data_IF_628853121513
#
_entry.id   IF_628853121513
#
_cell.length_a   1.000
_cell.length_b   1.000
_cell.length_c   1.000
_cell.angle_alpha   90.00
_cell.angle_beta   90.00
_cell.angle_gamma   90.00
#
_symmetry.space_group_name_H-M   'P 1'
#
loop_
_entity.id
_entity.type
_entity.pdbx_description
1 polymer ?
#
# COMPACT_ATOMS: atom_id res chain seq x y z
N UNK A 1 -9.54 -13.76 15.56
CA UNK A 1 -9.85 -13.24 14.20
C UNK A 1 -8.90 -14.88 13.48
N UNK A 2 -9.46 -15.18 12.30
CA UNK A 2 -8.80 -15.76 11.79
C UNK A 2 -9.07 -16.05 10.04
N UNK A 3 -7.75 -16.04 9.07
CA UNK A 3 -8.21 -16.51 8.07
C UNK A 3 -7.62 -18.05 7.52
N UNK A 4 -8.91 -18.77 7.02
CA UNK A 4 -8.49 -19.88 6.30
C UNK A 4 -9.28 -19.84 4.76
N UNK A 5 -7.72 -20.60 4.67
CA UNK A 5 -7.44 -20.93 2.94
C UNK A 5 -7.30 -22.52 2.95
N UNK A 6 -8.47 -23.34 1.84
CA UNK A 6 -8.31 -24.60 2.57
C UNK A 6 -8.54 -25.14 0.58
N UNK A 7 -8.05 -25.93 0.25
CA UNK A 7 -7.56 -26.54 -0.49
C UNK A 7 -8.08 -25.67 -2.65
N UNK A 8 -7.61 -24.53 -2.12
CA UNK A 8 -7.34 -23.67 -2.95
C UNK A 8 -6.75 -23.78 -4.31
N UNK A 9 -7.29 -23.91 -5.56
CA UNK A 9 -6.73 -24.49 -6.99
C UNK A 9 -7.19 -23.99 -7.84
N UNK A 10 -6.47 -23.64 -8.67
CA UNK A 10 -6.92 -22.88 -9.98
C UNK A 10 -5.81 -23.52 -11.53
N UNK A 11 -6.58 -23.81 -12.50
CA UNK A 11 -5.90 -24.54 -13.83
C UNK A 11 -6.51 -23.38 -14.81
N UNK A 12 -5.68 -23.67 -15.83
CA UNK A 12 -5.91 -22.72 -17.21
C UNK A 12 -5.77 -23.56 -18.34
N UNK A 13 -6.61 -24.47 -18.68
CA UNK A 13 -6.66 -25.57 -19.77
C UNK A 13 -5.64 -26.73 -19.01
N UNK A 14 -4.77 -26.79 -19.71
CA UNK A 14 -4.15 -28.26 -19.07
C UNK A 14 -3.12 -27.74 -17.67
N UNK A 15 -2.98 -26.63 -18.20
CA UNK A 15 -1.30 -26.02 -17.22
C UNK A 15 -2.26 -26.11 -15.58
N UNK A 16 -1.86 -26.54 -14.01
CA UNK A 16 -2.38 -25.86 -13.03
C UNK A 16 -1.37 -24.81 -12.38
N UNK A 17 -1.92 -23.74 -12.40
CA UNK A 17 -1.21 -22.41 -11.78
C UNK A 17 -1.17 -22.30 -10.30
N UNK A 18 -2.14 -22.84 -9.82
CA UNK A 18 -2.14 -23.22 -7.90
C UNK A 18 -2.85 -24.18 -7.57
N UNK A 19 -2.27 -25.70 -7.40
CA UNK A 19 -2.46 -26.68 -6.96
C UNK A 19 -2.94 -26.93 -5.28
N UNK A 20 -4.06 -27.03 -4.84
CA UNK A 20 -4.61 -27.35 -3.53
C UNK A 20 -3.65 -26.49 -2.58
N UNK A 21 -3.75 -25.06 -2.48
CA UNK A 21 -2.99 -24.59 -2.15
C UNK A 21 -3.81 -23.97 -0.48
N UNK A 22 -3.33 -24.56 0.93
CA UNK A 22 -3.82 -24.43 2.51
C UNK A 22 -3.43 -23.85 3.51
N UNK A 23 -3.70 -22.79 4.27
CA UNK A 23 -2.83 -22.61 5.17
C UNK A 23 -3.89 -21.69 6.05
N UNK A 24 -3.74 -21.49 7.69
CA UNK A 24 -4.42 -20.93 8.11
C UNK A 24 -3.36 -20.13 9.25
N UNK A 25 -4.69 -18.46 8.91
CA UNK A 25 -3.40 -17.63 10.19
C UNK A 25 -4.43 -17.37 10.60
N UNK A 26 -4.38 -17.88 12.17
CA UNK A 26 -4.99 -17.58 13.88
C UNK A 26 -4.31 -16.83 14.73
N UNK A 27 -3.43 -15.68 14.44
CA UNK A 27 -2.66 -15.00 15.37
C UNK A 27 -2.29 -13.69 14.03
N UNK A 28 -2.25 -12.52 14.73
CA UNK A 28 -1.94 -11.60 13.89
C UNK A 28 -0.38 -11.41 13.27
N UNK A 29 0.38 -11.30 12.45
CA UNK A 29 1.38 -11.11 11.61
C UNK A 29 1.75 -11.56 10.75
N UNK A 30 2.69 -12.02 9.90
CA UNK A 30 3.04 -11.55 8.13
C UNK A 30 2.93 -13.23 7.82
N UNK A 31 1.92 -13.21 6.72
CA UNK A 31 2.37 -15.12 6.11
C UNK A 31 2.94 -14.54 4.65
N UNK A 32 3.91 -15.28 4.52
CA UNK A 32 4.69 -14.40 3.01
C UNK A 32 4.68 -15.99 2.20
N UNK A 33 3.78 -15.54 0.90
CA UNK A 33 3.65 -15.93 -0.43
C UNK A 33 4.85 -16.50 -0.94
N UNK A 34 5.77 -17.62 -0.92
CA UNK A 34 7.00 -17.23 -1.49
C UNK A 34 6.99 -17.96 -2.80
N UNK A 35 7.68 -17.95 -3.87
CA UNK A 35 7.81 -18.43 -5.26
C UNK A 35 8.30 -17.45 -6.21
N UNK A 36 9.02 -18.19 -7.53
CA UNK A 36 9.36 -17.73 -8.72
C UNK A 36 8.42 -16.42 -9.30
N UNK A 37 8.93 -15.57 -10.65
CA UNK A 37 7.69 -15.48 -11.01
C UNK A 37 7.07 -16.53 -11.82
N UNK A 38 5.24 -16.39 -11.99
CA UNK A 38 5.19 -17.24 -12.54
C UNK A 38 4.58 -18.42 -11.90
N UNK A 39 4.73 -18.62 -10.53
CA UNK A 39 4.48 -19.41 -9.72
C UNK A 39 2.84 -19.37 -8.91
N UNK A 40 1.89 -18.37 -9.42
CA UNK A 40 0.74 -18.70 -9.08
C UNK A 40 0.65 -17.34 -7.74
N UNK A 41 1.30 -17.02 -7.00
CA UNK A 41 1.50 -16.08 -6.28
C UNK A 41 0.19 -15.16 -6.80
N UNK A 42 0.39 -14.13 -7.80
CA UNK A 42 -1.23 -13.34 -8.03
C UNK A 42 -1.77 -13.35 -7.91
N UNK A 43 -1.88 -15.03 -8.78
CA UNK A 43 -3.49 -15.88 -8.65
C UNK A 43 -3.84 -16.00 -7.94
N UNK A 44 -3.26 -16.84 -6.60
CA UNK A 44 -3.83 -17.07 -5.15
C UNK A 44 -4.30 -15.84 -4.55
N UNK A 45 -3.73 -14.59 -4.33
CA UNK A 45 -4.26 -13.26 -3.89
C UNK A 45 -5.52 -12.98 -4.75
N UNK A 46 -5.37 -13.01 -6.19
CA UNK A 46 -6.32 -12.71 -6.54
C UNK A 46 -7.86 -13.31 -5.79
N UNK A 47 -7.65 -14.89 -5.65
CA UNK A 47 -8.51 -15.84 -5.52
C UNK A 47 -9.29 -15.44 -4.21
N UNK A 48 -8.25 -15.13 -3.81
CA UNK A 48 -8.73 -15.41 -1.83
C UNK A 48 -9.17 -14.10 -2.06
N UNK A 49 -9.08 -12.92 -2.58
CA UNK A 49 -9.73 -11.51 -2.55
C UNK A 49 -11.18 -11.74 -2.80
N UNK A 50 -11.55 -13.14 -3.66
CA UNK A 50 -13.07 -13.09 -4.65
C UNK A 50 -12.40 -12.18 -6.27
N UNK A 51 -11.62 -11.95 -6.42
CA UNK A 51 -11.69 -11.11 -7.32
C UNK A 51 -11.23 -11.84 -8.71
N UNK A 52 -10.63 -13.36 -8.72
CA UNK A 52 -10.55 -14.42 -9.97
C UNK A 52 -11.50 -15.32 -9.22
N UNK A 53 -12.42 -15.93 -10.48
CA UNK A 53 -12.88 -17.46 -10.01
C UNK A 53 -11.92 -18.53 -9.54
N UNK A 54 -11.96 -19.27 -8.23
CA UNK A 54 -11.21 -20.42 -8.22
C UNK A 54 -11.85 -21.97 -8.37
N UNK A 55 -11.37 -22.24 -9.26
CA UNK A 55 -11.93 -23.86 -9.76
C UNK A 55 -12.25 -24.99 -8.45
N UNK A 56 -11.38 -24.89 -7.63
CA UNK A 56 -12.02 -25.19 -6.25
C UNK A 56 -11.24 -24.55 -4.60
N UNK A 57 -11.85 -25.00 -3.28
CA UNK A 57 -11.34 -24.45 -2.82
C UNK A 57 -12.07 -23.77 -1.68
N UNK A 58 -11.65 -23.15 -0.49
CA UNK A 58 -12.93 -21.88 0.32
C UNK A 58 -11.64 -20.97 0.71
N UNK A 59 -12.19 -19.87 1.22
CA UNK A 59 -11.01 -18.81 1.69
C UNK A 59 -12.28 -18.17 2.69
N UNK A 60 -11.80 -18.27 4.10
CA UNK A 60 -12.35 -17.47 5.31
C UNK A 60 -11.86 -16.39 5.87
N UNK A 61 -12.81 -15.67 6.13
CA UNK A 61 -12.00 -14.40 7.25
C UNK A 61 -12.78 -14.26 8.28
N UNK A 62 -12.71 -14.77 9.82
CA UNK A 62 -13.51 -14.86 10.73
C UNK A 62 -15.05 -15.89 10.32
N UNK A 63 -14.72 -16.46 9.41
CA UNK A 63 -15.99 -17.68 9.45
C UNK A 63 -16.58 -17.29 8.71
N UNK A 64 -16.44 -15.83 7.74
CA UNK A 64 -17.24 -15.76 6.37
C UNK A 64 -16.85 -15.54 5.41
N UNK A 65 -17.38 -15.86 4.10
CA UNK A 65 -16.45 -15.83 2.79
C UNK A 65 -16.06 -14.67 2.67
N UNK A 66 -14.44 -14.79 2.36
CA UNK A 66 -13.46 -13.38 2.47
C UNK A 66 -13.87 -13.09 0.60
N UNK A 67 -13.96 -11.74 0.59
CA UNK A 67 -14.43 -10.89 -0.63
C UNK A 67 -13.94 -9.73 -0.55
N UNK A 68 -13.46 -9.09 -1.17
CA UNK A 68 -12.67 -7.78 -1.04
C UNK A 68 -14.11 -6.60 -1.08
N UNK A 69 -15.26 -6.69 -1.87
CA UNK A 69 -16.09 -5.69 -1.89
C UNK A 69 -17.24 -6.16 -0.59
N UNK A 70 -16.99 -7.04 0.43
CA UNK A 70 -17.74 -7.26 1.40
C UNK A 70 -17.13 -7.39 2.61
N UNK A 71 -15.65 -7.10 2.69
CA UNK A 71 -14.90 -7.32 3.91
C UNK A 71 -13.87 -6.07 3.93
N UNK A 72 -13.80 -5.44 4.89
CA UNK A 72 -12.40 -4.43 5.36
C UNK A 72 -10.97 -4.92 5.01
N UNK A 73 -10.88 -5.15 3.89
CA UNK A 73 -9.25 -5.83 3.22
C UNK A 73 -8.61 -4.47 2.76
N UNK A 74 -6.98 -4.17 3.18
CA UNK A 74 -6.80 -3.14 2.86
C UNK A 74 -5.60 -4.46 1.66
N UNK A 75 -5.31 -4.03 0.00
CA UNK A 75 -4.97 -4.41 -1.09
C UNK A 75 -4.16 -3.62 -1.27
N UNK A 76 -2.74 -4.21 -2.07
CA UNK A 76 -1.93 -3.51 -2.43
C UNK A 76 -1.60 -4.59 -3.92
N UNK A 77 -1.87 -4.26 -5.08
CA UNK A 77 -1.63 -5.00 -6.39
C UNK A 77 -0.28 -4.59 -6.89
N UNK A 78 0.63 -5.68 -7.56
CA UNK A 78 1.27 -5.69 -7.86
C UNK A 78 1.72 -4.46 -9.10
N UNK A 79 0.55 -4.44 -10.07
CA UNK A 79 0.19 -4.02 -11.20
C UNK A 79 -0.02 -2.31 -10.43
N UNK A 80 -0.07 -1.28 -11.12
CA UNK A 80 -0.19 0.33 -10.79
C UNK A 80 -1.86 0.15 -11.39
N UNK A 81 -2.52 0.60 -10.31
CA UNK A 81 -4.05 0.33 -9.83
C UNK A 81 -4.80 1.95 -10.12
N UNK A 82 -3.66 2.89 -10.28
CA UNK A 82 -3.76 4.84 -10.15
C UNK A 82 -4.30 5.17 -11.81
N UNK A 83 -5.50 5.65 -11.56
CA UNK A 83 -5.79 6.65 -13.32
C UNK A 83 -4.47 7.46 -13.31
N UNK A 84 -4.23 7.60 -14.07
CA UNK A 84 -3.03 8.40 -14.78
C UNK A 84 -3.68 10.04 -15.00
N UNK A 85 -4.56 10.19 -15.52
CA UNK A 85 -5.16 11.56 -15.29
C UNK A 85 -5.56 12.01 -14.43
N UNK A 86 -5.74 11.44 -12.92
CA UNK A 86 -6.76 12.31 -11.90
C UNK A 86 -5.36 12.59 -11.01
N UNK A 87 -6.42 13.51 -10.25
CA UNK A 87 -4.94 13.84 -8.76
C UNK A 87 -5.08 12.82 -7.95
N UNK A 88 -3.65 12.84 -7.36
CA UNK A 88 -3.76 11.30 -6.61
C UNK A 88 -5.02 11.80 -5.22
N UNK A 89 -5.31 12.93 -4.95
CA UNK A 89 -5.50 13.39 -3.50
C UNK A 89 -7.27 12.98 -4.05
N UNK A 90 -7.90 13.18 -5.20
CA UNK A 90 -9.01 12.91 -5.79
C UNK A 90 -8.89 10.97 -5.65
N UNK A 91 -8.40 10.42 -6.23
CA UNK A 91 -8.18 9.12 -6.15
C UNK A 91 -8.04 8.59 -4.55
N UNK A 92 -7.55 8.50 -3.87
CA UNK A 92 -7.29 8.45 -2.49
C UNK A 92 -8.79 8.84 -1.55
N UNK A 93 -9.23 10.19 -2.19
CA UNK A 93 -10.94 10.39 -1.18
C UNK A 93 -11.87 9.66 -2.23
N UNK A 94 -11.82 9.28 -3.60
CA UNK A 94 -12.84 8.02 -4.10
C UNK A 94 -12.43 6.58 -3.27
N UNK A 95 -11.08 6.39 -3.22
CA UNK A 95 -10.73 4.65 -2.61
C UNK A 95 -11.40 5.10 -0.92
N UNK A 96 -11.14 6.27 -0.17
CA UNK A 96 -12.01 5.49 1.25
C UNK A 96 -13.42 6.22 1.04
N UNK A 97 -14.07 6.71 0.29
CA UNK A 97 -15.50 6.77 0.29
C UNK A 97 -15.96 5.40 -0.16
N UNK A 98 -15.18 4.45 -1.25
CA UNK A 98 -15.66 3.04 -1.23
C UNK A 98 -15.79 2.11 -0.12
N UNK A 99 -15.00 2.95 0.72
CA UNK A 99 -14.71 1.34 1.98
C UNK A 99 -15.39 2.13 2.83
N UNK A 100 -16.19 3.30 2.61
CA UNK A 100 -17.05 3.66 3.88
C UNK A 100 -16.79 4.34 4.94
N UNK A 101 -15.40 5.38 4.57
CA UNK A 101 -14.63 6.03 5.29
C UNK A 101 -15.11 7.89 5.12
N UNK A 102 -15.31 8.35 6.18
CA UNK A 102 -16.06 9.70 5.85
C UNK A 102 -14.84 10.69 4.95
N UNK A 103 -15.23 11.77 4.45
CA UNK A 103 -14.54 12.41 3.65
C UNK A 103 -13.60 13.20 4.75
N UNK A 104 -14.21 13.61 5.89
CA UNK A 104 -13.42 14.24 7.23
C UNK A 104 -11.81 13.65 7.58
N UNK A 105 -12.04 12.10 8.31
CA UNK A 105 -11.83 11.11 8.68
C UNK A 105 -10.71 11.05 7.52
N UNK A 106 -11.28 10.41 6.14
CA UNK A 106 -10.27 10.26 4.70
C UNK A 106 -9.26 11.31 4.88
N UNK A 107 -9.34 12.56 4.75
CA UNK A 107 -8.66 13.96 4.67
C UNK A 107 -7.28 13.82 6.20
N UNK A 108 -7.75 13.47 7.02
CA UNK A 108 -6.89 13.21 8.57
C UNK A 108 -5.91 12.39 7.99
N UNK A 109 -6.16 10.86 7.60
CA UNK A 109 -5.85 9.71 7.45
C UNK A 109 -4.29 10.18 5.75
N UNK A 110 -5.09 10.08 4.94
CA UNK A 110 -4.44 11.00 3.68
C UNK A 110 -3.57 11.60 4.36
N UNK A 111 -3.46 12.87 5.34
CA UNK A 111 -2.39 13.54 5.97
C UNK A 111 -1.52 13.14 6.40
N UNK A 112 -2.17 12.48 7.36
CA UNK A 112 -0.98 11.77 8.45
C UNK A 112 -0.29 10.21 7.30
N UNK A 113 -0.67 9.32 6.63
CA UNK A 113 0.01 8.42 5.60
C UNK A 113 0.77 9.53 4.48
N UNK A 114 0.59 11.03 4.42
CA UNK A 114 1.73 11.82 3.05
C UNK A 114 2.48 12.17 3.92
N UNK A 115 2.33 12.81 5.55
CA UNK A 115 3.89 12.77 5.92
C UNK A 115 4.35 11.83 6.43
N UNK A 116 4.00 10.87 6.35
CA UNK A 116 4.77 9.32 6.83
C UNK A 116 5.52 8.42 5.34
N UNK A 117 5.17 9.06 4.61
CA UNK A 117 5.52 8.54 3.19
C UNK A 117 6.65 9.43 2.82
N UNK A 118 6.49 10.79 3.42
CA UNK A 118 7.51 12.15 2.68
C UNK A 118 7.09 12.16 1.36
N UNK A 119 5.78 12.39 0.83
CA UNK A 119 4.72 12.77 0.14
C UNK A 119 3.56 13.82 0.14
N UNK A 120 4.31 14.90 1.18
CA UNK A 120 3.18 16.30 1.19
C UNK A 120 3.41 16.66 0.31
N UNK A 121 4.39 17.22 -0.56
CA UNK A 121 4.45 17.74 -1.57
C UNK A 121 3.81 17.92 -2.78
N UNK A 122 3.10 16.46 -2.80
CA UNK A 122 2.51 15.98 -3.99
C UNK A 122 0.82 16.15 -3.98
N UNK A 123 0.44 15.52 -2.57
CA UNK A 123 -0.77 15.72 -1.94
C UNK A 123 -1.49 17.15 -1.62
N UNK A 124 -0.22 17.55 -1.06
CA UNK A 124 -0.64 19.50 0.22
C UNK A 124 0.52 20.14 -0.76
N UNK A 125 0.61 20.67 -1.95
CA UNK A 125 1.41 21.18 -2.38
C UNK A 125 1.61 23.01 -1.93
N UNK A 126 1.00 23.51 -1.62
CA UNK A 126 0.50 24.80 -0.94
C UNK A 126 0.72 24.83 0.30
N UNK A 127 0.56 23.58 1.42
CA UNK A 127 1.32 23.25 2.69
C UNK A 127 2.73 23.26 2.68
N UNK A 128 3.34 22.08 1.80
CA UNK A 128 4.46 22.05 1.48
C UNK A 128 5.32 23.44 0.89
N UNK A 129 4.52 24.74 0.42
CA UNK A 129 5.42 25.33 -0.17
C UNK A 129 5.41 26.73 0.93
N UNK A 130 4.39 26.66 2.36
CA UNK A 130 4.49 27.33 2.94
C UNK A 130 5.59 27.04 4.21
N UNK A 131 5.61 25.74 4.60
CA UNK A 131 6.63 24.97 5.21
C UNK A 131 8.02 25.21 4.44
N UNK A 132 8.40 25.05 3.58
CA UNK A 132 9.58 25.71 2.69
C UNK A 132 9.80 26.75 3.04
N UNK A 133 8.87 28.15 2.59
CA UNK A 133 8.89 29.75 2.75
C UNK A 133 9.35 29.63 4.42
N UNK A 134 9.17 28.89 5.15
CA UNK A 134 9.45 29.42 6.50
C UNK A 134 10.15 28.68 7.33
N UNK A 135 10.87 27.31 6.59
CA UNK A 135 12.14 27.69 6.73
C UNK A 135 13.27 28.20 6.58
N UNK A 136 13.01 28.70 5.41
CA UNK A 136 14.02 29.60 4.33
C UNK A 136 14.28 30.96 5.73
N UNK A 137 12.80 31.23 6.15
CA UNK A 137 12.99 32.89 6.76
C UNK A 137 14.06 32.16 8.10
N UNK A 138 13.37 31.56 8.55
CA UNK A 138 14.47 30.77 9.60
C UNK A 138 15.72 30.76 9.37
N UNK A 139 16.58 30.31 8.38
CA UNK A 139 17.86 30.24 8.09
C UNK A 139 18.52 31.66 7.60
N UNK A 140 18.00 32.19 7.00
CA UNK A 140 18.73 33.74 6.49
C UNK A 140 18.08 34.37 8.24
N UNK A 141 17.44 34.54 9.04
CA UNK A 141 17.37 35.25 10.38
C UNK A 141 18.72 34.71 11.39
N UNK A 142 19.00 33.64 11.04
CA UNK A 142 20.38 32.86 11.66
C UNK A 142 21.52 32.93 11.02
N UNK A 143 21.24 33.89 10.15
CA UNK A 143 22.94 34.22 9.18
C UNK A 143 22.40 35.40 9.31
N UNK A 144 23.56 36.43 9.39
CA UNK A 144 23.53 38.12 10.32
C UNK A 144 24.45 38.42 9.12
N UNK A 145 24.03 38.40 7.35
CA UNK A 145 24.50 39.17 6.54
C UNK A 145 23.14 39.50 5.59
N UNK A 146 23.93 40.75 5.31
CA UNK A 146 22.67 42.02 4.39
C UNK A 146 21.10 41.63 4.06
N UNK A 147 20.52 43.06 5.14
CA UNK A 147 19.33 43.55 5.08
C UNK A 147 19.09 44.09 3.77
N UNK A 148 18.72 43.56 2.86
CA UNK A 148 18.15 43.98 1.61
C UNK A 148 17.12 44.50 1.49
N UNK A 149 16.93 45.84 1.23
CA UNK A 149 15.15 46.29 0.92
C UNK A 149 14.84 46.06 0.13
N UNK A 150 13.74 45.04 -0.14
CA UNK A 150 13.42 44.35 -1.07
C UNK A 150 11.15 44.44 -0.48
N UNK A 151 10.54 45.39 -1.59
CA UNK A 151 9.73 45.30 -1.14
C UNK A 151 8.77 44.36 -1.16
N UNK A 152 7.52 44.14 -0.14
CA UNK A 152 6.75 43.06 -0.25
C UNK A 152 5.79 43.76 -1.50
N UNK A 153 5.96 42.56 -2.19
CA UNK A 153 5.07 42.19 -3.45
C UNK A 153 3.88 41.43 -2.61
N UNK A 154 2.87 42.07 -2.74
CA UNK A 154 1.55 41.41 -2.51
C UNK A 154 0.99 40.79 -3.75
N UNK A 155 1.72 39.78 -3.87
CA UNK A 155 1.52 38.80 -5.05
C UNK A 155 0.22 37.51 -4.70
N UNK A 156 -0.71 37.75 -4.93
CA UNK A 156 -1.54 36.31 -4.58
C UNK A 156 -1.29 35.31 -4.93
N UNK A 157 -1.25 34.32 -4.11
CA UNK A 157 0.19 33.32 -4.11
C UNK A 157 -1.27 32.47 -5.25
N UNK A 158 -0.61 31.79 -6.24
CA UNK A 158 -1.41 30.98 -6.72
C UNK A 158 -1.80 29.93 -6.11
N UNK A 159 -2.69 29.12 -6.75
CA UNK A 159 -2.62 27.99 -5.76
C UNK A 159 -2.46 26.92 -6.26
N UNK A 160 -1.38 26.10 -5.89
CA UNK A 160 -0.99 24.84 -6.75
C UNK A 160 -1.74 23.22 -6.38
N UNK A 161 -1.94 23.06 -7.55
CA UNK A 161 -2.99 22.10 -7.32
C UNK A 161 -2.25 20.61 -7.13
N UNK A 162 -2.80 19.45 -6.92
CA UNK A 162 -2.11 18.23 -6.52
C UNK A 162 -1.95 17.73 -7.79
N UNK A 163 -0.79 16.60 -7.33
CA UNK A 163 0.00 16.16 -8.88
C UNK A 163 -1.02 15.32 -9.16
N UNK A 164 -0.87 14.73 -10.80
CA UNK A 164 -1.73 13.56 -11.20
C UNK A 164 -0.84 12.05 -10.81
N UNK A 165 -1.22 10.96 -11.39
CA UNK A 165 -0.21 9.83 -10.92
C UNK A 165 0.66 9.73 -11.70
N UNK A 166 0.27 10.38 -13.08
CA UNK A 166 1.15 10.51 -14.47
C UNK A 166 2.52 11.32 -13.91
N UNK A 167 2.37 12.20 -12.98
CA UNK A 167 3.33 13.16 -12.58
C UNK A 167 4.35 12.18 -11.90
N UNK A 168 4.02 11.16 -10.88
CA UNK A 168 4.59 10.48 -10.24
C UNK A 168 6.13 9.77 -10.38
N UNK A 169 6.78 9.87 -9.88
CA UNK A 169 8.14 8.49 -10.17
C UNK A 169 7.00 7.26 -9.93
N UNK A 170 7.71 5.69 -10.25
CA UNK A 170 7.22 4.51 -9.82
C UNK A 170 6.85 3.94 -8.26
N UNK A 171 7.95 4.38 -7.21
CA UNK A 171 8.25 4.42 -6.11
C UNK A 171 7.20 5.45 -5.47
N UNK A 172 6.66 6.39 -6.00
CA UNK A 172 5.64 7.58 -5.13
C UNK A 172 4.59 7.31 -5.87
N UNK A 173 3.62 6.56 -6.98
CA UNK A 173 2.72 5.32 -7.01
C UNK A 173 2.58 4.56 -6.71
N UNK A 174 3.61 3.48 -5.78
CA UNK A 174 3.52 2.60 -5.15
C UNK A 174 3.13 3.01 -3.33
N UNK A 175 3.84 4.50 -3.40
CA UNK A 175 3.78 4.66 -1.91
C UNK A 175 1.72 5.75 -1.72
N UNK A 176 1.43 5.99 -2.91
CA UNK A 176 -0.18 6.43 -3.25
C UNK A 176 -1.03 5.17 -2.99
N UNK A 177 -0.93 3.97 -3.61
CA UNK A 177 -1.29 2.65 -4.08
C UNK A 177 -1.49 1.86 -2.29
N UNK A 178 -0.08 1.76 -1.23
CA UNK A 178 0.11 1.74 0.40
C UNK A 178 -0.85 2.66 0.64
N UNK A 179 -1.14 4.07 0.45
CA UNK A 179 -2.18 4.57 1.27
C UNK A 179 -3.47 4.37 0.86
N UNK A 180 -3.48 3.83 0.01
CA UNK A 180 -5.43 3.07 -0.47
C UNK A 180 -5.64 2.25 -0.26
N UNK A 181 -4.29 1.28 0.43
CA UNK A 181 -4.91 -0.02 1.21
C UNK A 181 -4.73 0.00 2.89
N UNK A 182 -4.12 1.21 3.09
CA UNK A 182 -4.10 1.57 4.33
C UNK A 182 -5.31 2.36 4.65
N UNK A 183 -5.90 3.22 3.74
CA UNK A 183 -7.13 4.20 4.16
C UNK A 183 -8.39 3.57 5.19
N UNK A 184 -8.96 2.65 4.90
CA UNK A 184 -9.92 2.41 5.48
C UNK A 184 -9.58 1.50 7.11
N UNK A 185 -8.01 1.36 7.64
CA UNK A 185 -7.19 0.77 8.29
C UNK A 185 -7.78 -0.59 8.65
N UNK A 186 -7.64 -1.21 8.07
CA UNK A 186 -8.40 -2.68 7.45
C UNK A 186 -7.65 -3.63 8.27
N UNK A 187 -7.79 -4.84 8.92
CA UNK A 187 -7.49 -5.36 10.38
C UNK A 187 -6.28 -6.93 9.03
N UNK A 188 -7.16 -6.79 7.85
CA UNK A 188 -6.19 -7.97 7.27
C UNK A 188 -5.75 -7.09 6.09
N UNK A 189 -4.70 -7.14 5.56
CA UNK A 189 -3.35 -6.77 4.34
C UNK A 189 -3.37 -7.40 3.32
N UNK A 190 -3.32 -7.10 2.70
CA UNK A 190 -2.70 -8.16 1.22
C UNK A 190 -2.03 -7.39 0.30
N UNK A 191 -0.81 -7.60 -0.20
CA UNK A 191 0.26 -6.92 -0.09
C UNK A 191 1.50 -7.50 -1.36
N UNK A 192 0.94 -7.64 -2.59
CA UNK A 192 1.21 -8.71 -3.76
C UNK A 192 2.58 -7.67 -4.26
N UNK A 193 3.79 -8.01 -3.58
CA UNK A 193 5.07 -7.81 -4.40
C UNK A 193 5.25 -6.27 -3.97
N UNK A 194 5.23 -5.95 -2.78
CA UNK A 194 5.07 -4.44 -1.86
C UNK A 194 6.33 -3.60 -2.24
N UNK A 195 7.37 -4.59 -2.38
CA UNK A 195 8.97 -4.13 -2.08
C UNK A 195 9.11 -3.93 -4.00
N UNK A 196 8.99 -4.76 -4.22
CA UNK A 196 9.41 -4.74 -5.90
C UNK A 196 9.84 -3.52 -6.48
N UNK A 197 11.28 -3.05 -7.13
CA UNK A 197 11.05 -1.73 -7.71
C UNK A 197 11.28 -0.66 -7.74
N UNK A 198 11.20 -1.04 -5.67
CA UNK A 198 11.82 0.27 -4.79
C UNK A 198 13.06 0.21 -4.72
N UNK A 199 13.90 1.96 -4.55
CA UNK A 199 15.29 2.44 -3.81
C UNK A 199 15.27 1.59 -2.77
N UNK A 200 16.75 1.57 -2.15
CA UNK A 200 16.68 1.07 -0.55
C UNK A 200 16.05 2.00 0.33
N UNK A 201 15.84 3.45 -0.09
CA UNK A 201 15.24 4.56 0.95
C UNK A 201 13.42 3.75 1.27
N UNK A 202 13.31 3.81 -0.14
CA UNK A 202 11.46 3.48 -0.18
C UNK A 202 11.50 2.27 0.58
N UNK A 203 12.47 1.02 0.37
CA UNK A 203 12.38 -0.20 1.25
C UNK A 203 12.30 -0.04 2.28
N UNK A 204 13.14 0.49 2.97
CA UNK A 204 12.92 0.24 4.47
C UNK A 204 11.95 1.75 5.08
N UNK A 205 11.58 2.57 4.32
CA UNK A 205 10.14 3.05 4.76
C UNK A 205 9.04 1.99 4.38
N UNK A 206 8.87 1.24 3.53
CA UNK A 206 7.74 0.38 3.31
C UNK A 206 7.91 -0.92 4.30
N UNK A 207 9.19 -1.33 4.82
CA UNK A 207 9.29 -2.54 6.15
C UNK A 207 8.82 -1.61 7.25
N UNK A 208 9.65 -0.46 7.31
CA UNK A 208 8.97 -0.19 8.82
C UNK A 208 7.47 0.07 8.96
N UNK A 209 6.72 0.64 8.38
CA UNK A 209 5.16 0.63 7.91
C UNK A 209 4.84 -0.30 7.84
N UNK A 210 4.90 -1.68 7.38
CA UNK A 210 4.67 -2.89 7.93
C UNK A 210 4.55 -3.81 9.26
N UNK A 211 5.71 -3.51 9.48
CA UNK A 211 6.28 -3.71 11.09
C UNK A 211 5.68 -2.43 11.96
N UNK A 212 4.79 -1.66 11.42
CA UNK A 212 4.00 -0.62 12.29
C UNK A 212 2.58 -1.34 12.36
N UNK A 213 1.88 -1.84 11.13
CA UNK A 213 1.14 -3.17 11.35
C UNK A 213 0.71 -3.57 11.73
N UNK A 214 2.21 -4.79 11.65
CA UNK A 214 1.73 -5.65 13.08
C UNK A 214 2.10 -5.91 14.22
N UNK A 215 2.59 -4.78 14.57
CA UNK A 215 2.57 -4.06 15.99
C UNK A 215 1.67 -3.69 17.01
N UNK A 216 0.27 -3.21 15.78
CA UNK A 216 -1.04 -2.99 15.65
C UNK A 216 -1.61 -4.13 15.43
N UNK A 217 -1.39 -5.25 15.94
CA UNK A 217 -1.95 -6.46 15.80
C UNK A 217 -2.64 -7.11 14.40
N UNK A 218 -2.64 -6.07 13.51
CA UNK A 218 -3.35 -6.67 11.55
C UNK A 218 -2.35 -8.18 11.44
N UNK A 219 -3.10 -8.94 10.63
CA UNK A 219 -3.01 -9.66 9.99
C UNK A 219 -2.43 -9.54 8.45
N UNK A 220 -1.28 -9.20 8.19
CA UNK A 220 -0.76 -9.50 6.76
C UNK A 220 -0.22 -10.52 5.53
N UNK A 221 -0.83 -10.69 4.81
CA UNK A 221 -0.21 -11.53 3.51
C UNK A 221 0.49 -10.97 2.88
N UNK A 222 1.82 -11.17 2.36
CA UNK A 222 2.72 -10.46 1.53
C UNK A 222 3.55 -11.69 0.26
N UNK A 223 3.25 -10.96 -0.85
CA UNK A 223 3.83 -12.00 -1.81
C UNK A 223 5.27 -11.79 -2.04
N UNK A 224 6.55 -12.20 -2.04
CA UNK A 224 7.74 -11.60 -2.21
C UNK A 224 8.69 -13.37 -2.90
N UNK A 225 9.69 -13.07 -3.82
CA UNK A 225 10.56 -13.67 -4.97
C UNK A 225 11.61 -13.79 -3.65
N UNK A 226 12.18 -13.35 -2.75
CA UNK A 226 13.43 -13.04 -2.39
C UNK A 226 13.14 -13.67 -0.63
N UNK A 227 13.55 -14.70 -0.20
CA UNK A 227 13.94 -14.99 0.83
C UNK A 227 14.12 -14.31 2.27
N UNK A 228 15.38 -13.74 1.84
CA UNK A 228 16.04 -12.75 3.04
C UNK A 228 15.24 -11.28 3.01
N UNK A 229 14.02 -10.81 2.35
CA UNK A 229 13.21 -9.81 2.39
C UNK A 229 12.20 -10.00 3.35
N UNK A 230 11.78 -11.27 3.75
CA UNK A 230 11.07 -11.89 4.32
C UNK A 230 11.46 -11.91 5.75
N UNK A 231 12.69 -12.72 6.00
CA UNK A 231 13.27 -13.22 6.91
C UNK A 231 13.68 -11.67 8.15
N UNK A 232 13.88 -10.60 7.37
CA UNK A 232 14.41 -9.44 7.89
C UNK A 232 13.02 -9.01 8.72
N UNK A 233 11.49 -8.89 8.13
CA UNK A 233 10.20 -9.17 8.69
C UNK A 233 9.99 -9.72 9.75
N UNK A 234 10.50 -10.75 10.14
CA UNK A 234 10.21 -11.51 10.94
C UNK A 234 8.76 -12.38 10.68
N UNK A 235 8.90 -13.43 9.77
CA UNK A 235 8.20 -13.85 9.19
C UNK A 235 7.85 -15.26 10.01
N UNK A 236 6.53 -15.43 10.42
CA UNK A 236 6.07 -16.86 10.98
C UNK A 236 5.62 -17.75 9.71
N UNK A 237 5.50 -17.61 8.48
CA UNK A 237 4.91 -19.11 7.92
C UNK A 237 4.93 -18.70 6.42
N UNK A 238 5.89 -19.28 5.77
CA UNK A 238 5.97 -19.57 4.23
C UNK A 238 5.31 -20.34 3.85
N UNK A 239 4.70 -20.34 2.67
CA UNK A 239 3.90 -21.11 1.80
C UNK A 239 4.34 -21.17 0.49
N UNK A 240 4.79 -22.29 -0.34
CA UNK A 240 5.38 -22.09 -1.81
C UNK A 240 3.64 -22.91 -2.27
N UNK A 241 3.19 -21.79 -3.22
CA UNK A 241 2.10 -22.46 -3.86
C UNK A 241 2.87 -23.89 -4.82
N UNK A 242 2.59 -25.22 -4.10
CA UNK A 242 3.34 -26.29 -5.09
C UNK A 242 3.12 -26.26 -6.56
N UNK A 243 4.01 -26.43 -6.97
CA UNK A 243 4.63 -27.07 -8.68
C UNK A 243 4.74 -28.12 -7.94
N UNK A 244 4.10 -29.64 -8.13
CA UNK A 244 4.74 -30.28 -8.42
C UNK A 244 4.74 -30.26 -9.96
N UNK A 245 5.81 -30.76 -10.46
CA UNK A 245 6.67 -31.15 -11.43
C UNK A 245 6.03 -32.50 -12.11
#
# INVERSE_FOLDING_TARGET
MSLIVQDLSKKYGTRTVVDHLSFEMNRPGVYALLGTNGAGKTTSIRMMLGMLSRDSGTVTWNGKPLDINTCNVGYLAEERGLYPKYTIMDQLMYFAALRGVSASEAKKRIHYWAERFDIIEYLYPQEYADIQAKKARMHEEASPKKKGLFGSSNQRKKRIAPKTADQLSKGNQQKIQMIAALISDPELLILDEPLSGLDPVNTDLFKDIIHEQINKGKYLIMSDHQMSTIEELSLIHISEPTRRS
#
